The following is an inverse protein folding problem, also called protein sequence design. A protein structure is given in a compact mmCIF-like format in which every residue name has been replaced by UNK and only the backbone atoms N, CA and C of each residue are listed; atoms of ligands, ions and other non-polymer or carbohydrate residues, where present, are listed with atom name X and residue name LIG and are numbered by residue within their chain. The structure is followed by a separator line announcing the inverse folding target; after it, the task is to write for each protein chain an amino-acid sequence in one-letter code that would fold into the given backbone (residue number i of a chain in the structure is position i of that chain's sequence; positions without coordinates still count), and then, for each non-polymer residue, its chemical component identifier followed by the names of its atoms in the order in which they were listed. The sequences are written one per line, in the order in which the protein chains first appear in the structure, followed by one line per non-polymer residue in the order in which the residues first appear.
data_IF_205349811006
#
_entry.id   IF_205349811006
#
_cell.length_a   1.000
_cell.length_b   1.000
_cell.length_c   1.000
_cell.angle_alpha   90.00
_cell.angle_beta   90.00
_cell.angle_gamma   90.00
#
_symmetry.space_group_name_H-M   'P 1'
#
loop_
_entity.id
_entity.type
_entity.pdbx_description
1 polymer ?
#
# COMPACT_ATOMS: atom_id res chain seq x y z
N UNK A 1 8.92 2.67 15.90
CA UNK A 1 8.66 1.45 17.18
C UNK A 1 7.36 1.52 17.26
N UNK A 2 6.44 2.45 17.19
CA UNK A 2 4.61 2.50 17.49
C UNK A 2 4.03 1.96 16.27
N UNK A 3 4.36 2.30 14.93
CA UNK A 3 3.82 1.49 13.71
C UNK A 3 4.47 0.19 13.08
N UNK A 4 5.58 -0.08 13.65
CA UNK A 4 6.33 -1.72 13.44
C UNK A 4 5.41 -2.44 14.72
N UNK A 5 4.94 -1.96 15.57
CA UNK A 5 4.42 -3.24 16.86
C UNK A 5 2.87 -2.94 16.03
N UNK A 6 2.31 -2.54 15.32
CA UNK A 6 0.62 -2.17 15.03
C UNK A 6 0.57 -3.37 13.64
N UNK A 7 1.74 -2.71 12.90
CA UNK A 7 1.97 -3.41 11.62
C UNK A 7 2.03 -5.43 11.85
N UNK A 8 3.00 -5.58 12.95
CA UNK A 8 3.60 -6.88 12.90
C UNK A 8 2.45 -7.69 13.43
N UNK A 9 1.33 -7.21 14.37
CA UNK A 9 0.12 -7.82 14.93
C UNK A 9 -0.64 -8.11 14.00
N UNK A 10 -1.03 -7.08 12.57
CA UNK A 10 -1.75 -7.24 11.83
C UNK A 10 -1.13 -8.50 10.96
N UNK A 11 -0.17 -8.45 10.31
CA UNK A 11 0.64 -9.05 9.50
C UNK A 11 0.92 -10.77 10.33
N UNK A 12 0.74 -10.70 11.62
CA UNK A 12 0.79 -12.03 12.05
C UNK A 12 -0.76 -12.71 12.05
N UNK A 13 -1.58 -11.94 12.50
CA UNK A 13 -3.19 -12.43 12.38
C UNK A 13 -3.28 -12.57 10.45
N UNK A 14 -2.74 -12.45 9.72
CA UNK A 14 -2.55 -12.82 8.55
C UNK A 14 -1.98 -13.83 7.77
N UNK A 15 -0.84 -14.31 8.16
CA UNK A 15 0.19 -14.99 7.89
C UNK A 15 -0.23 -16.23 6.84
N UNK A 16 -1.20 -16.75 6.43
CA UNK A 16 -2.17 -17.29 5.90
C UNK A 16 -2.79 -16.86 4.78
N UNK A 17 -2.72 -15.64 4.91
CA UNK A 17 -3.21 -15.04 3.69
C UNK A 17 -2.71 -14.22 2.37
N UNK A 18 -3.42 -14.11 1.67
CA UNK A 18 -2.61 -13.36 0.07
C UNK A 18 -2.76 -12.21 0.32
N UNK A 19 -1.20 -11.24 0.62
CA UNK A 19 -1.10 -10.07 1.16
C UNK A 19 0.25 -9.53 -0.28
N UNK A 20 -1.07 -8.30 -0.50
CA UNK A 20 0.32 -7.46 -1.08
C UNK A 20 0.47 -6.04 -0.45
N UNK A 21 1.36 -5.14 -1.08
CA UNK A 21 1.71 -3.77 -1.01
C UNK A 21 1.94 -3.20 -2.07
N UNK A 22 0.86 -2.07 -2.16
CA UNK A 22 1.04 -0.92 -2.86
C UNK A 22 1.42 0.27 -2.18
N UNK A 23 2.37 1.16 -3.34
CA UNK A 23 2.73 2.15 -2.84
C UNK A 23 2.33 3.11 -3.99
N UNK A 24 2.09 4.48 -3.60
CA UNK A 24 1.91 5.65 -4.20
C UNK A 24 3.13 6.37 -4.97
N UNK A 25 2.93 6.20 -5.92
CA UNK A 25 4.66 6.55 -6.53
C UNK A 25 4.67 8.30 -7.34
N UNK A 26 3.17 8.79 -7.20
CA UNK A 26 2.75 10.27 -7.94
C UNK A 26 3.94 11.50 -7.27
N UNK A 27 4.62 11.02 -6.17
CA UNK A 27 5.41 12.13 -5.60
C UNK A 27 6.45 11.70 -4.91
N UNK A 28 7.71 12.04 -4.96
CA UNK A 28 8.51 12.41 -4.24
C UNK A 28 8.91 13.08 -3.00
N UNK A 29 8.29 13.59 -2.74
CA UNK A 29 8.02 14.70 -1.25
C UNK A 29 7.43 13.55 -0.07
N UNK A 30 7.50 12.33 -0.50
CA UNK A 30 7.11 11.59 0.81
C UNK A 30 8.50 11.18 1.25
N UNK A 31 8.14 10.53 2.30
CA UNK A 31 9.44 10.24 3.11
C UNK A 31 9.75 8.79 2.76
N UNK A 32 10.80 8.95 1.88
CA UNK A 32 11.18 7.64 0.87
C UNK A 32 11.91 7.02 2.00
N UNK A 33 12.67 7.30 3.29
CA UNK A 33 13.36 6.48 3.96
C UNK A 33 12.33 5.36 4.61
N UNK A 34 10.75 6.14 5.12
CA UNK A 34 10.24 5.49 5.68
C UNK A 34 9.23 4.49 5.10
N UNK A 35 8.91 4.93 3.65
CA UNK A 35 8.76 3.71 2.31
C UNK A 35 9.71 2.54 2.14
N UNK A 36 11.38 3.13 2.09
CA UNK A 36 11.87 1.95 2.27
C UNK A 36 11.83 1.00 3.49
N UNK A 37 11.51 1.60 4.46
CA UNK A 37 11.84 1.36 5.65
C UNK A 37 10.68 -0.05 5.78
N UNK A 38 8.96 0.37 5.41
CA UNK A 38 8.14 -0.22 5.33
C UNK A 38 7.91 -1.51 4.54
N UNK A 39 8.42 -1.56 3.71
CA UNK A 39 8.52 -2.17 1.95
C UNK A 39 9.37 -3.54 2.38
N UNK A 40 10.42 -2.73 3.45
CA UNK A 40 11.46 -4.22 4.10
C UNK A 40 10.89 -4.59 5.12
N UNK A 41 10.29 -4.07 5.86
CA UNK A 41 9.27 -4.49 6.99
C UNK A 41 8.79 -6.07 6.83
N UNK A 42 7.96 -5.90 5.36
CA UNK A 42 7.19 -6.85 5.11
C UNK A 42 8.16 -7.66 4.44
N UNK A 43 9.18 -7.25 3.79
CA UNK A 43 9.70 -8.45 3.08
C UNK A 43 10.58 -9.30 4.27
N UNK A 44 10.75 -9.03 5.30
CA UNK A 44 11.12 -9.79 6.50
C UNK A 44 10.19 -10.55 6.83
N UNK A 45 8.85 -9.70 6.72
CA UNK A 45 7.86 -10.45 8.09
C UNK A 45 7.18 -11.22 6.86
N UNK A 46 6.77 -11.33 5.38
CA UNK A 46 5.53 -12.07 4.42
C UNK A 46 6.84 -11.78 3.34
N UNK A 47 7.42 -12.73 3.12
CA UNK A 47 8.70 -12.18 1.98
C UNK A 47 7.93 -13.03 0.65
N UNK A 48 6.77 -13.52 0.50
CA UNK A 48 5.55 -13.90 -0.31
C UNK A 48 4.95 -12.37 -0.92
N UNK A 49 4.81 -11.50 -0.81
CA UNK A 49 3.90 -10.72 -0.45
C UNK A 49 4.48 -9.67 -1.99
N UNK A 50 3.45 -9.65 -2.67
CA UNK A 50 3.56 -8.50 -3.83
C UNK A 50 3.73 -7.50 -3.61
N UNK A 51 4.66 -6.60 -4.02
CA UNK A 51 5.21 -5.56 -4.36
C UNK A 51 4.35 -4.47 -5.66
N UNK A 52 3.59 -3.72 -5.31
CA UNK A 52 2.85 -3.08 -6.84
C UNK A 52 3.58 -1.20 -6.34
N UNK A 53 3.74 -0.93 -7.58
CA UNK A 53 4.22 0.36 -7.75
C UNK A 53 3.45 1.13 -8.41
N UNK A 54 2.37 2.60 -8.22
CA UNK A 54 1.51 2.95 -9.09
C UNK A 54 1.26 4.10 -8.69
N UNK A 55 1.01 4.81 -9.77
CA UNK A 55 0.22 6.40 -9.42
C UNK A 55 -1.08 6.98 -10.38
N UNK A 56 -0.74 7.24 -11.37
CA UNK A 56 -2.27 7.08 -12.16
C UNK A 56 -2.53 6.14 -13.01
N UNK A 57 -1.33 4.80 -12.70
CA UNK A 57 -1.29 3.55 -13.12
C UNK A 57 -0.90 2.96 -12.74
N UNK A 58 -0.67 1.47 -12.46
CA UNK A 58 -0.03 0.40 -12.25
C UNK A 58 1.44 0.37 -13.33
N UNK A 59 2.29 0.94 -12.27
CA UNK A 59 3.56 1.07 -12.85
C UNK A 59 4.96 -0.36 -12.85
N UNK A 60 4.52 -1.56 -11.96
CA UNK A 60 5.42 -2.13 -11.97
C UNK A 60 4.15 -3.15 -10.86
N UNK A 61 4.76 -4.69 -10.61
CA UNK A 61 4.38 -5.59 -9.94
C UNK A 61 5.34 -6.97 -9.63
N UNK A 62 6.06 -6.61 -8.64
CA UNK A 62 7.47 -7.18 -8.20
C UNK A 62 6.73 -8.09 -6.96
N UNK A 63 8.11 -8.90 -6.62
CA UNK A 63 8.19 -10.11 -5.58
C UNK A 63 8.92 -8.54 -4.49
N UNK A 64 8.52 -8.41 -3.57
CA UNK A 64 8.73 -7.64 -2.51
C UNK A 64 10.49 -7.40 -1.68
N UNK A 65 11.67 -8.41 -2.34
CA UNK A 65 12.73 -8.89 -1.35
C UNK A 65 13.74 -7.99 -2.14
N UNK A 66 13.91 -7.49 -3.02
CA UNK A 66 14.40 -6.45 -4.24
C UNK A 66 13.74 -5.66 -4.53
N UNK A 67 13.32 -4.52 -3.77
CA UNK A 67 12.26 -3.38 -4.21
C UNK A 67 12.99 -2.47 -4.96
N UNK A 68 13.40 -2.12 -6.17
CA UNK A 68 13.63 -0.47 -6.79
C UNK A 68 12.23 0.38 -6.57
N UNK A 69 12.31 1.65 -6.07
CA UNK A 69 11.14 2.16 -6.18
C UNK A 69 11.14 3.41 -7.05
N UNK A 70 10.45 3.17 -7.84
CA UNK A 70 10.78 4.63 -8.92
C UNK A 70 9.58 5.59 -8.76
N UNK A 71 9.58 6.63 -8.63
CA UNK A 71 8.67 8.01 -8.37
C UNK A 71 8.54 8.56 -9.86
N UNK A 72 7.53 9.12 -10.16
CA UNK A 72 6.77 9.61 -11.11
C UNK A 72 6.44 10.32 -10.80
N UNK A 73 6.02 11.91 -11.98
CA UNK A 73 5.07 13.21 -11.80
C UNK A 73 4.11 12.75 -12.86
N UNK A 74 3.51 12.47 -12.55
CA UNK A 74 2.58 11.98 -13.46
C UNK A 74 0.76 12.41 -12.93
N UNK A 75 0.37 13.14 -12.64
CA UNK A 75 -0.24 14.05 -11.87
C UNK A 75 -1.64 13.49 -10.72
N UNK A 76 -2.76 13.31 -10.02
CA UNK A 76 -3.12 12.49 -9.40
C UNK A 76 -2.94 11.14 -9.21
N UNK A 77 -2.70 10.36 -7.84
CA UNK A 77 -2.77 8.98 -7.82
C UNK A 77 -4.34 8.65 -8.19
N UNK A 78 -4.35 7.40 -8.58
CA UNK A 78 -5.54 6.56 -8.77
C UNK A 78 -5.35 5.20 -8.29
N UNK A 79 -6.36 4.85 -7.42
CA UNK A 79 -6.37 3.94 -6.98
C UNK A 79 -6.93 2.28 -7.43
N UNK A 80 -7.70 3.48 -8.62
CA UNK A 80 -8.92 2.14 -8.77
C UNK A 80 -8.31 1.01 -9.85
N UNK A 81 -7.17 1.29 -10.57
CA UNK A 81 -6.17 -0.27 -10.94
C UNK A 81 -5.34 -1.28 -10.03
N UNK A 82 -4.98 -0.49 -8.73
CA UNK A 82 -4.45 -1.60 -8.46
C UNK A 82 -5.39 -2.55 -7.26
N UNK A 83 -6.82 -1.48 -6.80
CA UNK A 83 -7.61 -2.28 -6.25
C UNK A 83 -8.50 -2.68 -7.16
N UNK A 84 -8.75 -3.04 -8.31
CA UNK A 84 -9.29 -3.79 -9.32
C UNK A 84 -8.09 -5.38 -9.63
N UNK A 85 -6.89 -4.74 -9.45
CA UNK A 85 -6.15 -5.95 -9.77
C UNK A 85 -5.99 -6.84 -8.33
N UNK A 86 -6.20 -5.87 -6.97
CA UNK A 86 -6.34 -6.78 -5.86
C UNK A 86 -7.44 -7.98 -5.71
N UNK A 87 -8.72 -7.38 -6.40
CA UNK A 87 -9.61 -8.28 -6.35
C UNK A 87 -9.58 -9.43 -7.60
N UNK A 88 -9.11 -9.24 -9.14
CA UNK A 88 -8.78 -10.50 -9.64
C UNK A 88 -8.04 -10.78 -9.38
N UNK A 89 -7.10 -10.94 -8.33
CA UNK A 89 -5.84 -11.90 -8.14
C UNK A 89 -6.03 -12.54 -6.62
N UNK A 90 -7.51 -12.06 -5.98
CA UNK A 90 -7.77 -13.04 -5.11
C UNK A 90 -6.43 -11.93 -3.75
N UNK A 91 -6.62 -11.20 -3.62
CA UNK A 91 -5.87 -10.15 -2.57
C UNK A 91 -6.75 -10.85 -1.33
N UNK A 92 -6.46 -10.99 -0.14
CA UNK A 92 -6.76 -10.85 0.84
C UNK A 92 -7.06 -9.87 1.59
N UNK A 93 -5.96 -9.38 1.96
CA UNK A 93 -5.53 -7.90 2.53
C UNK A 93 -4.52 -7.01 1.38
N UNK A 94 -4.30 -6.08 1.59
CA UNK A 94 -4.18 -5.00 0.30
C UNK A 94 -3.40 -3.89 1.51
N UNK A 95 -1.75 -4.01 1.56
CA UNK A 95 -1.69 -2.35 2.37
C UNK A 95 -1.37 -1.53 1.21
N UNK A 96 -1.45 -0.49 1.69
CA UNK A 96 -1.45 0.86 0.79
C UNK A 96 -1.05 2.13 1.56
N UNK A 97 0.65 2.44 0.96
CA UNK A 97 1.34 3.26 1.18
C UNK A 97 0.84 5.04 0.12
N UNK A 98 -0.01 5.51 1.00
CA UNK A 98 -0.22 6.85 0.00
C UNK A 98 -0.55 8.05 1.73
N UNK A 99 -0.58 9.16 1.11
CA UNK A 99 -1.63 10.31 1.53
C UNK A 99 -2.87 10.18 1.10
N UNK A 100 -3.50 9.26 0.41
CA UNK A 100 -5.07 9.26 0.51
C UNK A 100 -6.16 10.49 0.24
N UNK A 101 -5.05 11.08 -0.90
CA UNK A 101 -5.64 12.26 -1.88
C UNK A 101 -5.88 11.78 -2.91
N UNK A 102 -6.45 10.53 -3.66
CA UNK A 102 -6.27 10.09 -4.70
C UNK A 102 -7.24 10.33 -4.63
N UNK A 103 -8.27 9.21 -6.38
CA UNK A 103 -9.61 9.04 -6.64
C UNK A 103 -9.73 7.66 -6.95
N UNK A 104 -10.74 7.40 -6.65
CA UNK A 104 -11.69 5.73 -7.23
C UNK A 104 -12.78 6.04 -7.62
N UNK A 105 -12.91 5.20 -8.69
CA UNK A 105 -14.70 5.45 -9.00
C UNK A 105 -15.33 4.86 -7.90
N UNK A 106 -16.76 5.92 -7.88
CA UNK A 106 -18.02 4.90 -7.09
C UNK A 106 -18.60 4.24 -7.34
N UNK A 107 -18.54 3.13 -7.93
CA UNK A 107 -19.21 2.03 -8.15
C UNK A 107 -18.00 0.84 -7.59
N UNK A 108 -16.84 1.34 -6.99
CA UNK A 108 -16.00 -0.15 -6.78
C UNK A 108 -16.22 -1.12 -5.94
N UNK A 109 -16.29 -2.32 -5.79
CA UNK A 109 -16.49 -3.17 -5.02
C UNK A 109 -15.40 -3.91 -4.44
N UNK A 110 -14.89 -3.10 -3.66
CA UNK A 110 -13.43 -3.53 -3.29
C UNK A 110 -13.78 -5.03 -1.96
N UNK A 111 -13.06 -6.17 -2.41
CA UNK A 111 -13.41 -7.33 -1.48
C UNK A 111 -11.80 -7.23 -0.48
N UNK A 112 -11.09 -7.29 -0.90
CA UNK A 112 -9.68 -6.97 -0.09
C UNK A 112 -10.13 -6.23 1.08
N UNK A 113 -9.34 -7.01 2.25
CA UNK A 113 -9.35 -6.05 3.58
C UNK A 113 -8.10 -4.62 2.99
N UNK A 114 -8.79 -3.60 2.94
CA UNK A 114 -7.49 -2.24 2.96
C UNK A 114 -7.30 -1.58 4.28
N UNK A 115 -6.16 -1.52 4.05
CA UNK A 115 -4.97 -0.86 4.97
C UNK A 115 -4.23 0.23 4.51
N UNK A 116 -4.84 1.41 4.80
CA UNK A 116 -4.37 2.91 4.66
C UNK A 116 -2.95 3.52 5.08
N UNK A 117 -1.60 3.04 4.67
CA UNK A 117 -0.46 3.64 5.02
C UNK A 117 -0.18 5.00 5.39
N UNK A 118 -0.70 5.77 5.99
CA UNK A 118 -0.63 7.39 6.47
C UNK A 118 0.64 7.45 6.45
N UNK A 119 1.82 7.88 5.78
CA UNK A 119 3.12 8.23 5.65
C UNK A 119 3.42 9.92 6.47
N UNK A 120 2.11 10.70 6.87
CA UNK A 120 2.31 12.21 6.98
C UNK A 120 1.88 12.01 8.56
N UNK A 121 1.95 13.44 8.96
CA UNK A 121 1.06 13.55 10.43
C UNK A 121 -0.57 13.52 10.38
N UNK A 122 -0.91 14.09 9.12
CA UNK A 122 -1.88 14.03 9.35
C UNK A 122 -2.91 12.92 8.36
N UNK A 123 -3.88 12.06 9.21
CA UNK A 123 -4.40 10.92 8.57
C UNK A 123 -6.37 11.66 8.20
N UNK A 124 -6.24 11.79 6.58
CA UNK A 124 -7.65 12.01 6.30
C UNK A 124 -8.54 10.64 6.36
N UNK A 125 -9.64 11.14 6.54
CA UNK A 125 -11.13 9.94 6.28
C UNK A 125 -10.89 9.24 5.32
N UNK A 126 -10.34 7.98 5.41
CA UNK A 126 -10.29 7.09 3.97
C UNK A 126 -11.80 6.77 3.73
N UNK A 127 -12.05 6.28 2.55
CA UNK A 127 -13.39 5.71 1.61
C UNK A 127 -13.84 4.28 2.31
N UNK A 128 -12.33 3.31 2.80
CA UNK A 128 -12.98 2.43 3.14
C UNK A 128 -12.18 1.50 4.08
N UNK A 129 -11.75 0.70 4.18
CA UNK A 129 -10.71 0.17 5.18
C UNK A 129 -10.39 0.61 6.33
N UNK A 130 -9.44 0.73 6.70
CA UNK A 130 -8.88 1.36 8.17
C UNK A 130 -7.42 2.08 7.82
N UNK A 131 -7.31 3.33 8.14
CA UNK A 131 -6.04 4.14 7.59
C UNK A 131 -5.30 3.89 9.26
N UNK A 132 -3.81 3.93 9.01
CA UNK A 132 -2.96 3.32 9.81
C UNK A 132 -1.83 4.54 9.49
N UNK A 133 -1.45 5.78 10.61
CA UNK A 133 -0.71 6.43 11.09
C UNK A 133 0.93 5.72 10.98
N UNK A 134 1.85 5.96 10.05
CA UNK A 134 2.91 5.11 10.10
C UNK A 134 4.20 6.31 10.21
N UNK A 135 4.12 7.34 10.22
CA UNK A 135 4.83 8.80 10.64
C UNK A 135 5.29 8.79 11.81
#
# INVERSE_FOLDING_TARGET
MRWQRSLMGLLKDRKDKKIALAIDTSTNQVRSILINNIVKFFGEMIPETQLIQADFKIRSITAIQNPTIKYYTHGKSSYTEVLEWADQEKIDTLFYITDVTGYFYDELDVKAEVFWLVPDDYVPKVPFGKAIKVA
#
